data_IF_687451907705
#
_entry.id   IF_687451907705
#
_cell.length_a   1.000
_cell.length_b   1.000
_cell.length_c   1.000
_cell.angle_alpha   90.00
_cell.angle_beta   90.00
_cell.angle_gamma   90.00
#
_symmetry.space_group_name_H-M   'P 1'
#
loop_
_entity.id
_entity.type
_entity.pdbx_description
1 polymer ?
#
# COMPACT_ATOMS: atom_id res chain seq x y z
N UNK A 1 -28.80 6.78 -8.72
CA UNK A 1 -27.83 6.44 -7.85
C UNK A 1 -27.05 7.51 -7.83
N UNK A 2 -26.24 8.26 -6.45
CA UNK A 2 -25.49 9.37 -6.81
C UNK A 2 -24.08 8.40 -6.95
N UNK A 3 -23.43 8.64 -7.83
CA UNK A 3 -21.86 8.02 -7.93
C UNK A 3 -21.21 9.14 -6.56
N UNK A 4 -20.77 8.09 -5.49
CA UNK A 4 -19.69 8.85 -4.34
C UNK A 4 -18.73 9.83 -5.11
N UNK A 5 -18.48 10.79 -5.00
CA UNK A 5 -17.33 11.44 -5.06
C UNK A 5 -16.25 11.21 -4.91
N UNK A 6 -15.16 10.52 -5.06
CA UNK A 6 -13.82 9.91 -5.20
C UNK A 6 -13.39 11.17 -4.48
N UNK A 7 -12.34 10.88 -3.15
CA UNK A 7 -11.69 12.15 -2.24
C UNK A 7 -10.98 12.55 -3.04
N UNK A 8 -10.74 13.71 -2.38
CA UNK A 8 -8.95 14.29 -3.04
C UNK A 8 -7.87 13.14 -2.77
N UNK A 9 -7.54 13.49 -3.82
CA UNK A 9 -5.98 12.72 -4.17
C UNK A 9 -5.15 12.08 -2.74
N UNK A 10 -4.70 13.14 -2.02
CA UNK A 10 -3.66 12.97 -1.23
C UNK A 10 -4.14 13.66 0.27
N UNK A 11 -5.70 13.69 0.32
CA UNK A 11 -6.40 13.83 1.36
C UNK A 11 -6.23 12.61 2.32
N UNK A 12 -5.71 12.88 3.69
CA UNK A 12 -5.07 13.02 4.74
C UNK A 12 -5.93 12.50 5.92
N UNK A 13 -7.06 11.95 5.66
CA UNK A 13 -8.38 11.43 6.23
C UNK A 13 -8.15 10.12 5.61
N UNK A 14 -9.04 8.90 7.10
CA UNK A 14 -9.29 7.91 6.51
C UNK A 14 -10.33 7.47 6.01
N UNK A 15 -10.52 6.95 5.18
CA UNK A 15 -12.06 6.45 4.15
C UNK A 15 -12.58 5.42 4.52
N UNK A 16 -13.81 5.71 4.68
CA UNK A 16 -14.64 3.86 4.85
C UNK A 16 -15.23 3.88 3.93
N UNK A 17 -14.90 2.93 3.40
CA UNK A 17 -16.29 2.13 1.88
C UNK A 17 -16.62 1.14 2.81
N UNK A 18 -18.47 0.98 2.52
CA UNK A 18 -19.35 -0.05 3.41
C UNK A 18 -19.25 -0.79 2.29
N UNK A 19 -19.46 -1.94 2.37
CA UNK A 19 -19.89 -3.08 1.47
C UNK A 19 -20.89 -3.05 1.53
N UNK A 20 -22.17 -3.23 -0.09
CA UNK A 20 -23.22 -3.59 0.52
C UNK A 20 -24.10 -5.21 1.01
N UNK A 21 -22.97 -5.87 1.03
CA UNK A 21 -23.00 -7.01 1.69
C UNK A 21 -23.27 -7.03 3.34
N UNK A 22 -22.40 -5.87 3.90
CA UNK A 22 -22.14 -5.04 5.21
C UNK A 22 -20.85 -5.57 5.67
N UNK A 23 -20.29 -4.68 7.01
CA UNK A 23 -19.45 -4.03 6.92
C UNK A 23 -18.80 -3.16 6.58
N UNK A 24 -17.35 -2.81 6.58
CA UNK A 24 -16.60 -1.08 6.73
C UNK A 24 -15.17 -1.63 6.04
N UNK A 25 -14.50 -1.04 4.77
CA UNK A 25 -13.23 -1.12 5.02
C UNK A 25 -13.07 0.03 5.08
N UNK A 26 -11.83 0.24 6.28
CA UNK A 26 -11.33 1.58 6.68
C UNK A 26 -9.62 1.61 5.52
N UNK A 27 -9.81 2.54 4.72
CA UNK A 27 -8.88 2.71 3.48
C UNK A 27 -7.82 3.59 5.24
N UNK A 28 -6.70 3.47 5.29
CA UNK A 28 -5.49 3.91 5.92
C UNK A 28 -4.69 4.74 5.08
N UNK A 29 -4.65 5.97 4.39
CA UNK A 29 -3.37 6.37 3.54
C UNK A 29 -2.22 6.82 4.49
N UNK A 30 -1.66 5.67 3.97
CA UNK A 30 0.49 5.45 4.24
C UNK A 30 1.45 6.21 3.78
N UNK A 31 2.64 6.62 4.10
CA UNK A 31 3.89 7.07 2.72
C UNK A 31 4.61 6.48 3.15
N UNK A 32 5.16 5.42 1.93
CA UNK A 32 6.37 4.61 1.65
C UNK A 32 7.43 5.33 2.90
N UNK A 33 8.41 4.23 3.31
CA UNK A 33 9.36 4.67 4.55
C UNK A 33 9.18 6.32 5.33
N UNK A 34 7.91 6.37 5.66
CA UNK A 34 7.77 7.54 6.46
C UNK A 34 6.83 7.32 7.78
N UNK A 35 7.64 7.42 8.82
CA UNK A 35 7.12 6.95 9.91
C UNK A 35 6.00 8.30 10.69
N UNK A 36 4.62 7.88 11.09
CA UNK A 36 3.57 8.96 11.30
C UNK A 36 3.76 8.85 12.59
N UNK A 37 3.69 10.42 13.02
CA UNK A 37 3.26 11.13 14.22
C UNK A 37 1.90 10.43 14.89
N UNK A 38 1.78 10.09 16.05
CA UNK A 38 0.80 9.24 16.67
C UNK A 38 -0.94 10.14 16.34
N UNK A 39 -0.61 11.24 15.91
CA UNK A 39 -2.17 11.96 15.64
C UNK A 39 -2.64 11.35 14.10
N UNK A 40 -1.87 11.27 13.53
CA UNK A 40 -1.91 10.85 11.62
C UNK A 40 -2.72 8.73 11.53
N UNK A 41 -2.19 8.42 12.78
CA UNK A 41 -2.31 6.81 12.92
C UNK A 41 -3.89 6.86 13.17
N UNK A 42 -5.00 5.36 12.45
CA UNK A 42 -5.65 5.13 12.79
C UNK A 42 -6.49 5.47 14.31
N UNK A 43 -7.25 5.65 14.63
CA UNK A 43 -7.72 5.95 15.61
C UNK A 43 -9.23 5.06 15.99
N UNK A 44 -10.39 4.54 15.01
CA UNK A 44 -11.31 3.48 14.79
C UNK A 44 -10.99 2.20 15.28
N UNK A 45 -11.52 1.71 16.38
CA UNK A 45 -11.88 0.20 16.08
C UNK A 45 -11.38 -0.40 15.11
N UNK A 46 -10.91 -1.53 14.86
CA UNK A 46 -10.61 -2.22 13.55
C UNK A 46 -10.78 -3.89 14.19
N UNK A 47 -11.46 -4.63 13.52
CA UNK A 47 -11.51 -6.01 13.97
C UNK A 47 -10.42 -7.28 13.03
N UNK A 48 -9.69 -6.74 11.49
CA UNK A 48 -8.65 -7.18 10.56
C UNK A 48 -8.00 -6.67 10.20
N UNK A 49 -6.91 -7.25 9.87
CA UNK A 49 -5.91 -6.02 8.94
C UNK A 49 -5.83 -6.93 7.32
N UNK A 50 -5.81 -5.88 6.57
CA UNK A 50 -5.65 -6.18 5.21
C UNK A 50 -4.40 -5.86 4.85
N UNK A 51 -3.28 -6.69 4.26
CA UNK A 51 -2.07 -6.23 3.85
C UNK A 51 -1.90 -6.18 1.70
N UNK A 52 -1.93 -5.67 1.01
CA UNK A 52 -1.77 -5.46 -0.95
C UNK A 52 -0.59 -5.89 -0.62
N UNK A 53 -0.02 -6.87 -0.16
CA UNK A 53 1.42 -7.73 -0.34
C UNK A 53 1.11 -9.09 -0.31
N UNK A 54 1.95 -9.90 -0.92
CA UNK A 54 1.79 -11.72 -0.85
C UNK A 54 2.55 -11.72 0.43
N UNK A 55 2.41 -12.93 1.57
CA UNK A 55 2.09 -13.10 2.86
C UNK A 55 4.30 -12.99 3.29
N UNK A 56 4.88 -13.48 2.28
CA UNK A 56 6.29 -13.56 2.17
C UNK A 56 6.65 -12.35 2.52
N UNK A 57 6.50 -11.36 2.64
CA UNK A 57 6.19 -9.44 3.08
C UNK A 57 6.96 -9.89 4.62
N UNK A 58 6.07 -10.25 4.95
CA UNK A 58 6.56 -10.64 6.66
C UNK A 58 7.91 -11.23 6.77
N UNK A 59 8.58 -11.80 5.96
CA UNK A 59 9.93 -12.59 6.16
C UNK A 59 10.83 -11.30 5.81
N UNK A 60 10.44 -11.10 4.48
CA UNK A 60 11.67 -9.71 4.03
C UNK A 60 11.54 -8.68 5.12
N UNK A 61 10.23 -8.48 5.80
CA UNK A 61 10.29 -7.09 6.88
C UNK A 61 11.29 -7.90 8.03
N UNK A 62 11.28 -9.13 8.39
CA UNK A 62 12.26 -9.20 9.81
C UNK A 62 13.65 -9.67 9.00
N UNK A 63 13.80 -10.12 7.81
CA UNK A 63 15.06 -9.28 7.81
C UNK A 63 15.67 -7.98 7.90
N UNK A 64 14.93 -7.33 6.99
CA UNK A 64 14.98 -5.82 7.08
C UNK A 64 15.52 -5.02 8.43
N UNK A 65 14.77 -5.62 9.10
CA UNK A 65 14.55 -5.93 10.70
C UNK A 65 16.20 -5.92 11.14
N UNK A 66 16.83 -7.48 11.26
CA UNK A 66 17.90 -7.84 11.33
C UNK A 66 19.05 -6.74 10.40
N UNK A 67 18.61 -6.89 9.61
CA UNK A 67 19.78 -5.80 8.91
C UNK A 67 20.12 -4.19 9.54
N UNK A 68 18.57 -4.00 9.63
CA UNK A 68 18.44 -2.92 10.57
C UNK A 68 19.82 -2.80 11.77
N UNK A 69 19.40 -4.10 12.59
CA UNK A 69 20.03 -3.89 14.03
C UNK A 69 21.63 -4.37 13.34
N UNK A 70 21.70 -4.90 12.98
CA UNK A 70 23.50 -5.30 12.89
C UNK A 70 23.84 -4.27 12.01
N UNK A 71 23.42 -2.94 11.02
CA UNK A 71 24.23 -2.13 10.42
C UNK A 71 23.00 -0.90 10.15
N UNK A 72 22.43 -0.04 10.81
CA UNK A 72 21.71 0.96 10.76
C UNK A 72 22.12 1.85 9.10
N UNK A 73 20.83 1.86 8.86
CA UNK A 73 20.69 2.51 7.40
C UNK A 73 20.62 1.95 6.25
N UNK A 74 21.03 0.35 6.69
CA UNK A 74 21.41 -0.64 5.55
C UNK A 74 20.85 -0.57 4.19
N UNK A 75 19.00 -0.72 4.68
CA UNK A 75 18.15 -1.18 3.72
C UNK A 75 17.87 0.70 3.00
N UNK A 76 18.01 1.79 3.34
CA UNK A 76 17.97 3.31 2.96
C UNK A 76 19.24 3.12 2.01
N UNK A 77 20.51 2.93 2.38
CA UNK A 77 21.55 2.68 1.48
C UNK A 77 21.13 1.76 0.25
N UNK A 78 20.84 0.69 0.47
CA UNK A 78 20.59 -0.23 -0.66
C UNK A 78 19.91 0.61 -1.50
N UNK A 79 18.33 0.75 -0.92
CA UNK A 79 17.51 1.45 -1.85
C UNK A 79 17.85 2.51 -2.32
N UNK A 80 19.01 3.76 -2.11
CA UNK A 80 19.32 4.56 -2.61
C UNK A 80 20.34 4.10 -4.17
N UNK A 81 21.48 3.33 -3.54
CA UNK A 81 21.96 2.66 -4.40
C UNK A 81 21.51 1.82 -5.34
N UNK A 82 20.22 1.06 -5.34
CA UNK A 82 19.28 0.33 -6.32
C UNK A 82 18.66 1.40 -7.79
N UNK A 83 19.00 2.83 -7.52
CA UNK A 83 18.17 3.33 -8.31
C UNK A 83 16.77 3.48 -8.73
N UNK A 84 16.02 3.88 -10.11
CA UNK A 84 15.35 4.21 -10.43
C UNK A 84 14.62 5.45 -9.74
N UNK A 85 12.96 5.21 -10.07
CA UNK A 85 12.11 6.46 -9.10
C UNK A 85 12.07 6.30 -7.59
N UNK A 86 12.41 5.04 -7.13
CA UNK A 86 12.30 4.53 -6.06
C UNK A 86 14.13 5.50 -5.28
N UNK A 87 14.93 5.03 -5.64
CA UNK A 87 16.11 5.90 -5.70
C UNK A 87 16.32 7.29 -5.16
N UNK A 88 15.48 8.16 -6.63
CA UNK A 88 15.10 9.60 -6.32
C UNK A 88 14.03 9.54 -5.22
N UNK A 89 13.35 9.02 -4.96
CA UNK A 89 12.16 9.46 -4.08
C UNK A 89 13.07 9.11 -2.96
N UNK A 90 13.49 7.89 -2.56
CA UNK A 90 13.93 8.15 -1.30
C UNK A 90 15.37 8.97 -0.70
N UNK A 91 15.87 9.54 -1.92
CA UNK A 91 16.94 11.28 -1.89
C UNK A 91 16.23 12.08 -1.42
N UNK A 92 15.35 12.30 -1.85
CA UNK A 92 14.71 13.77 -2.20
C UNK A 92 13.47 13.48 -0.47
N UNK A 93 13.24 12.49 -0.16
CA UNK A 93 12.46 12.18 1.10
C UNK A 93 13.07 12.42 2.21
N UNK A 94 14.25 11.92 2.09
CA UNK A 94 15.14 11.96 3.46
C UNK A 94 15.67 13.44 3.64
N UNK A 95 15.70 13.84 2.46
CA UNK A 95 16.23 15.72 2.70
C UNK A 95 14.96 16.67 3.43
N UNK A 96 13.53 15.89 3.57
CA UNK A 96 12.49 17.01 4.01
C UNK A 96 12.76 17.15 5.67
N UNK A 97 13.33 18.43 6.16
CA UNK A 97 13.28 18.47 7.43
C UNK A 97 11.72 18.05 8.07
N UNK A 98 11.60 17.71 9.80
CA UNK A 98 10.76 17.91 10.65
C UNK A 98 9.65 15.94 9.86
N UNK A 99 10.02 15.52 8.58
CA UNK A 99 9.38 14.79 8.78
C UNK A 99 10.26 13.08 8.57
N UNK A 100 10.62 12.24 9.89
CA UNK A 100 11.43 11.25 9.85
C UNK A 100 10.91 10.09 8.80
N UNK A 101 11.75 10.18 7.52
CA UNK A 101 12.08 9.10 6.50
C UNK A 101 12.84 7.86 6.30
N UNK A 102 12.54 7.37 5.43
CA UNK A 102 13.94 6.39 4.57
C UNK A 102 13.61 5.36 6.13
N UNK A 103 12.88 4.86 6.36
CA UNK A 103 12.78 3.87 7.76
C UNK A 103 12.28 2.92 7.26
N UNK A 104 13.00 1.32 7.30
CA UNK A 104 12.81 -0.21 6.74
C UNK A 104 12.84 -1.13 7.79
N UNK A 105 11.52 -1.83 8.34
CA UNK A 105 11.00 -2.26 7.23
C UNK A 105 9.96 -0.90 6.84
N UNK A 106 9.03 -0.78 5.77
CA UNK A 106 8.03 0.50 6.06
C UNK A 106 7.04 0.23 7.38
N UNK A 107 7.16 1.45 7.75
CA UNK A 107 7.24 1.62 9.04
C UNK A 107 5.38 1.99 9.72
N UNK A 108 4.68 1.84 9.12
CA UNK A 108 3.37 2.06 9.02
C UNK A 108 2.45 0.70 9.22
N UNK A 109 2.30 -0.11 7.96
CA UNK A 109 2.32 -1.47 7.70
C UNK A 109 2.94 -2.42 8.47
N UNK A 110 4.06 -2.60 9.08
CA UNK A 110 4.95 -3.09 9.82
C UNK A 110 4.12 -3.02 11.19
N UNK A 111 4.42 -2.00 11.52
CA UNK A 111 3.58 -1.38 12.84
C UNK A 111 2.03 -1.79 13.46
N UNK A 112 1.47 -1.81 11.77
CA UNK A 112 0.12 -2.82 12.14
C UNK A 112 -0.14 -3.73 12.26
N UNK A 113 0.30 -4.74 11.22
CA UNK A 113 0.93 -5.89 11.38
C UNK A 113 1.21 -6.64 12.68
N UNK A 114 2.06 -5.68 13.73
CA UNK A 114 2.37 -6.16 14.85
C UNK A 114 1.53 -5.98 15.64
N UNK A 115 0.77 -5.15 15.46
CA UNK A 115 -0.79 -4.63 16.29
C UNK A 115 -1.34 -5.71 16.17
N UNK A 116 -1.82 -6.00 14.83
CA UNK A 116 -2.51 -7.08 14.83
C UNK A 116 -2.23 -8.10 15.41
N UNK A 117 -1.13 -9.05 15.20
CA UNK A 117 -0.62 -10.02 16.21
C UNK A 117 -0.41 -10.19 17.18
N UNK A 118 -0.75 -9.06 18.05
CA UNK A 118 -0.26 -8.68 19.39
C UNK A 118 -1.65 -8.83 19.93
N UNK A 119 -2.84 -8.66 19.17
CA UNK A 119 -3.87 -8.64 19.71
C UNK A 119 -4.84 -9.27 19.26
N UNK A 120 -4.38 -10.45 18.68
CA UNK A 120 -5.15 -11.87 17.51
C UNK A 120 -5.76 -11.67 16.52
N UNK A 121 -5.85 -10.41 16.21
CA UNK A 121 -6.18 -9.96 14.74
C UNK A 121 -5.74 -10.70 13.70
N UNK A 122 -7.06 -11.03 12.90
CA UNK A 122 -7.02 -12.28 11.29
C UNK A 122 -5.97 -10.87 10.36
N UNK A 123 -4.76 -11.48 9.97
CA UNK A 123 -4.14 -10.63 9.14
C UNK A 123 -4.61 -11.19 7.20
N UNK A 124 -4.80 -10.50 6.76
CA UNK A 124 -5.46 -10.92 4.86
C UNK A 124 -4.30 -10.40 3.92
N UNK A 125 -3.52 -11.37 3.81
CA UNK A 125 -2.64 -11.17 2.37
C UNK A 125 -3.35 -11.08 1.21
N UNK A 126 -3.78 -9.78 0.28
CA UNK A 126 -4.54 -9.60 -0.96
C UNK A 126 -3.88 -9.60 -2.18
N UNK A 127 -2.50 -9.21 -1.93
CA UNK A 127 -1.83 -10.55 -3.03
C UNK A 127 -1.76 -11.55 -3.00
N UNK A 128 -2.58 -12.49 -4.54
CA UNK A 128 -2.40 -13.69 -4.39
C UNK A 128 -1.14 -14.19 -4.25
N UNK A 129 -1.12 -15.60 -3.70
CA UNK A 129 0.27 -15.98 -3.94
C UNK A 129 0.91 -16.52 -5.42
N UNK A 130 2.22 -17.06 -5.91
CA UNK A 130 2.72 -17.26 -6.80
C UNK A 130 2.26 -18.68 -7.42
N UNK A 131 1.57 -19.52 -6.90
CA UNK A 131 0.89 -20.73 -7.22
C UNK A 131 -0.47 -20.37 -7.92
N UNK A 132 -1.01 -18.77 -8.13
CA UNK A 132 -2.38 -18.54 -8.76
C UNK A 132 -1.96 -18.48 -10.58
N UNK A 133 -2.71 -19.28 -10.98
CA UNK A 133 -1.84 -19.10 -12.49
C UNK A 133 -2.35 -17.56 -13.33
N UNK A 134 -3.43 -16.79 -12.31
CA UNK A 134 -3.91 -16.00 -13.32
C UNK A 134 -3.05 -14.56 -12.73
N UNK A 135 -2.40 -14.44 -11.78
CA UNK A 135 -1.72 -13.60 -10.73
C UNK A 135 -0.31 -13.70 -11.55
N UNK A 136 -0.08 -14.96 -12.08
CA UNK A 136 1.19 -15.27 -12.61
C UNK A 136 1.40 -14.45 -14.33
N UNK A 137 0.09 -14.90 -14.35
CA UNK A 137 -0.15 -14.25 -16.04
C UNK A 137 0.34 -12.79 -15.80
N UNK A 138 -0.57 -12.15 -14.81
CA UNK A 138 -0.10 -10.56 -14.83
C UNK A 138 1.06 -10.15 -14.02
N UNK A 139 1.49 -10.73 -13.15
CA UNK A 139 3.08 -10.83 -13.01
C UNK A 139 3.88 -10.62 -14.32
N UNK A 140 3.59 -11.45 -15.42
CA UNK A 140 4.25 -11.76 -16.02
C UNK A 140 3.76 -10.42 -17.43
N UNK A 141 2.66 -10.00 -17.45
CA UNK A 141 2.08 -8.91 -18.13
C UNK A 141 2.95 -7.49 -17.53
N UNK A 142 2.92 -7.65 -16.19
CA UNK A 142 3.75 -6.03 -15.50
C UNK A 142 5.34 -6.39 -15.63
N UNK A 143 5.74 -7.57 -16.03
CA UNK A 143 7.43 -7.33 -16.38
C UNK A 143 7.45 -7.11 -18.01
N UNK A 144 6.67 -7.46 -18.64
CA UNK A 144 6.77 -7.37 -19.85
C UNK A 144 6.11 -5.80 -20.72
N UNK A 145 5.49 -5.38 -19.92
CA UNK A 145 4.96 -3.76 -19.94
C UNK A 145 6.51 -2.96 -19.83
N UNK A 146 7.16 -3.40 -18.06
CA UNK A 146 8.14 -2.48 -17.75
C UNK A 146 9.61 -2.74 -18.57
N UNK A 147 9.66 -4.00 -18.79
CA UNK A 147 10.82 -4.46 -19.85
C UNK A 147 10.91 -4.24 -21.09
N UNK A 148 9.57 -3.04 -21.60
CA UNK A 148 9.41 -2.56 -22.89
C UNK A 148 10.11 -1.50 -23.65
N UNK A 149 11.31 -1.83 -24.73
CA UNK A 149 11.68 -1.30 -25.14
C UNK A 149 11.54 0.80 -25.18
N UNK A 150 10.56 0.92 -25.50
CA UNK A 150 10.06 2.31 -25.25
C UNK A 150 9.86 2.96 -23.62
N UNK A 151 10.03 1.92 -22.29
CA UNK A 151 9.77 2.26 -21.08
C UNK A 151 11.10 2.62 -21.22
N UNK A 152 12.20 1.40 -21.58
CA UNK A 152 13.53 1.27 -20.91
C UNK A 152 14.43 2.83 -21.44
N UNK A 153 13.92 3.33 -23.17
CA UNK A 153 14.47 4.70 -23.32
C UNK A 153 14.03 6.21 -22.63
N UNK A 154 12.84 5.27 -22.40
CA UNK A 154 11.74 6.38 -21.81
C UNK A 154 12.94 6.83 -19.98
N UNK A 155 13.36 5.42 -19.62
CA UNK A 155 14.18 5.72 -18.17
C UNK A 155 15.65 6.66 -18.50
N UNK A 156 16.04 6.79 -19.08
CA UNK A 156 17.32 8.01 -19.66
C UNK A 156 17.17 9.10 -19.54
N UNK A 157 15.38 9.74 -19.62
CA UNK A 157 15.17 10.91 -19.03
C UNK A 157 14.49 11.30 -17.41
N UNK A 158 14.80 10.12 -16.68
CA UNK A 158 13.54 9.60 -15.97
C UNK A 158 14.20 11.11 -14.74
N UNK A 159 14.81 11.61 -14.17
CA UNK A 159 14.64 12.81 -13.41
C UNK A 159 14.13 14.25 -14.47
N UNK A 160 13.84 13.95 -15.72
CA UNK A 160 13.20 14.83 -16.38
C UNK A 160 11.36 14.91 -16.50
N UNK A 161 11.06 13.69 -15.85
CA UNK A 161 9.96 12.89 -16.08
C UNK A 161 9.66 13.09 -14.52
N UNK A 162 10.12 12.56 -13.87
CA UNK A 162 10.49 13.04 -11.97
C UNK A 162 10.01 14.65 -11.70
N UNK A 163 10.87 15.47 -12.23
CA UNK A 163 10.11 17.42 -12.17
C UNK A 163 8.82 17.58 -12.56
N UNK A 164 8.55 16.79 -13.82
CA UNK A 164 7.29 16.99 -14.51
C UNK A 164 5.90 16.21 -13.45
N UNK A 165 5.92 15.23 -13.22
CA UNK A 165 5.43 14.80 -12.22
C UNK A 165 5.18 15.70 -10.26
N UNK A 166 6.39 16.11 -10.18
CA UNK A 166 6.44 16.40 -9.37
C UNK A 166 5.59 18.20 -8.85
N UNK A 167 5.83 19.00 -10.18
CA UNK A 167 4.97 20.06 -10.66
C UNK A 167 3.51 19.59 -10.71
N UNK A 168 3.03 18.47 -11.75
CA UNK A 168 1.59 18.34 -11.68
C UNK A 168 0.97 18.19 -9.91
N UNK A 169 1.65 17.13 -9.38
CA UNK A 169 1.32 16.54 -8.14
C UNK A 169 1.05 17.54 -6.67
N UNK A 170 1.90 18.45 -6.71
CA UNK A 170 1.61 19.80 -6.05
C UNK A 170 0.47 20.46 -5.75
N UNK A 171 0.04 20.65 -7.24
CA UNK A 171 -1.64 20.95 -7.40
C UNK A 171 -2.70 20.16 -6.34
N UNK A 172 -2.20 18.79 -6.60
CA UNK A 172 -3.23 17.84 -5.24
C UNK A 172 -2.73 17.38 -3.68
N UNK A 173 -1.73 18.56 -3.70
CA UNK A 173 -0.95 18.53 -2.10
C UNK A 173 -2.40 19.37 -1.02
N UNK A 174 -2.37 18.55 -0.21
CA UNK A 174 -3.24 18.39 0.70
C UNK A 174 -2.51 19.01 2.21
N UNK A 175 -2.93 20.04 2.91
CA UNK A 175 -2.33 20.66 4.03
C UNK A 175 -3.00 19.47 5.39
N UNK A 176 -1.52 18.85 5.89
CA UNK A 176 -1.84 17.89 6.91
C UNK A 176 -2.17 18.41 7.87
N UNK A 177 -3.07 17.36 8.78
CA UNK A 177 -3.48 17.39 10.12
C UNK A 177 -2.92 18.35 11.26
N UNK A 178 -4.08 19.84 11.88
CA UNK A 178 -2.89 20.39 12.39
C UNK A 178 -2.15 20.20 13.42
N UNK A 179 -0.83 20.55 13.66
CA UNK A 179 0.15 20.27 14.75
C UNK A 179 0.94 19.13 13.86
N UNK A 180 0.82 18.92 12.52
CA UNK A 180 1.94 18.63 11.86
C UNK A 180 2.85 18.87 10.99
N UNK A 181 3.98 18.76 10.45
CA UNK A 181 4.77 20.07 9.77
C UNK A 181 4.63 20.03 8.26
N UNK A 182 4.24 21.05 7.73
CA UNK A 182 3.70 21.37 6.23
C UNK A 182 4.59 20.37 5.56
N UNK A 183 5.77 19.80 5.83
CA UNK A 183 6.60 18.93 5.10
C UNK A 183 5.70 17.35 4.79
N UNK A 184 5.09 17.47 5.24
CA UNK A 184 4.11 15.83 5.31
C UNK A 184 3.44 16.15 3.96
N UNK A 185 2.81 17.33 3.44
CA UNK A 185 2.41 17.82 1.99
C UNK A 185 3.40 17.60 0.93
N UNK A 186 4.72 17.86 1.52
CA UNK A 186 5.69 17.85 0.32
C UNK A 186 5.71 16.16 0.30
N UNK A 187 6.39 15.44 1.33
CA UNK A 187 6.13 13.75 1.30
C UNK A 187 5.18 13.40 1.08
N UNK A 188 4.04 13.36 0.36
CA UNK A 188 2.90 13.12 -0.24
C UNK A 188 2.87 13.11 -1.97
N UNK A 189 3.45 14.41 -2.38
CA UNK A 189 3.58 15.00 -3.32
C UNK A 189 4.77 13.87 -4.04
N UNK A 190 6.04 13.88 -3.27
CA UNK A 190 7.18 13.12 -3.54
C UNK A 190 6.39 11.33 -3.60
N UNK A 191 5.58 10.78 -3.11
CA UNK A 191 5.26 9.59 -2.72
C UNK A 191 4.20 9.37 -4.02
N UNK A 192 3.41 10.73 -4.46
CA UNK A 192 2.50 10.64 -5.82
C UNK A 192 3.35 9.98 -7.11
N UNK A 193 4.53 11.28 -6.73
CA UNK A 193 5.46 11.33 -7.93
C UNK A 193 6.21 10.23 -8.54
N UNK A 194 6.61 9.14 -7.37
CA UNK A 194 7.17 7.84 -7.42
C UNK A 194 5.71 7.24 -7.89
N UNK A 195 4.90 6.93 -7.30
CA UNK A 195 3.56 5.98 -7.91
C UNK A 195 2.98 6.36 -8.95
N UNK A 196 2.84 7.24 -9.53
CA UNK A 196 2.86 7.67 -10.67
C UNK A 196 3.80 7.32 -11.90
N UNK A 197 5.48 7.40 -11.54
CA UNK A 197 6.16 6.96 -12.07
C UNK A 197 6.06 5.44 -11.94
N UNK A 198 5.71 3.94 -11.12
CA UNK A 198 5.61 2.72 -11.26
C UNK A 198 4.20 2.64 -11.77
N UNK A 199 3.23 3.13 -11.85
CA UNK A 199 2.13 3.04 -12.35
C UNK A 199 1.97 3.13 -13.93
N UNK A 200 3.39 4.33 -14.43
CA UNK A 200 3.28 4.58 -15.77
C UNK A 200 4.39 3.57 -16.77
N UNK A 201 5.73 2.75 -15.42
CA UNK A 201 6.00 1.81 -16.33
C UNK A 201 5.33 0.66 -16.43
N UNK A 202 4.08 0.17 -15.73
CA UNK A 202 3.48 -1.21 -15.69
C UNK A 202 2.31 -0.77 -16.58
N UNK A 203 1.77 0.43 -16.75
CA UNK A 203 0.92 0.61 -17.52
C UNK A 203 -0.55 0.37 -17.26
N UNK A 204 -1.33 1.34 -17.89
CA UNK A 204 -2.84 1.49 -17.22
C UNK A 204 -4.03 -0.20 -17.64
N UNK A 205 -3.95 -0.51 -18.26
CA UNK A 205 -4.43 -1.93 -18.38
C UNK A 205 -4.30 -3.04 -17.36
N UNK A 206 -3.08 -3.26 -17.25
CA UNK A 206 -2.56 -4.03 -15.87
C UNK A 206 -2.39 -3.31 -14.88
N UNK A 207 -2.08 -2.63 -14.55
CA UNK A 207 -2.55 -1.78 -12.92
C UNK A 207 -4.14 -1.48 -12.99
N UNK A 208 -4.78 -1.46 -13.80
CA UNK A 208 -6.76 -1.35 -13.80
C UNK A 208 -6.85 -3.14 -13.07
N UNK A 209 -6.21 -3.76 -13.66
CA UNK A 209 -6.58 -5.49 -13.38
C UNK A 209 -6.06 -5.84 -12.16
N UNK A 210 -4.93 -5.20 -11.67
CA UNK A 210 -4.61 -5.33 -10.52
C UNK A 210 -5.25 -4.78 -9.34
N UNK A 211 -5.99 -3.79 -9.16
CA UNK A 211 -6.63 -2.82 -8.45
C UNK A 211 -7.99 -3.22 -8.47
N UNK A 212 -8.51 -3.91 -9.50
CA UNK A 212 -9.56 -4.98 -9.47
C UNK A 212 -9.63 -5.94 -8.86
N UNK A 213 -8.45 -6.49 -9.09
CA UNK A 213 -8.41 -8.21 -8.08
C UNK A 213 -7.93 -7.94 -6.80
N UNK A 214 -7.33 -6.97 -6.60
CA UNK A 214 -7.23 -6.29 -5.05
C UNK A 214 -8.52 -6.16 -4.45
N UNK A 215 -9.63 -5.59 -5.32
CA UNK A 215 -11.36 -4.92 -4.62
C UNK A 215 -11.68 -6.32 -4.15
N UNK A 216 -11.50 -7.68 -5.40
CA UNK A 216 -12.37 -8.83 -5.26
C UNK A 216 -11.96 -9.49 -3.89
N UNK A 217 -11.22 -9.88 -3.99
CA UNK A 217 -9.91 -10.02 -2.67
C UNK A 217 -10.45 -9.52 -1.36
N UNK A 218 -10.07 -8.05 -1.33
CA UNK A 218 -10.83 -7.00 -0.40
C UNK A 218 -12.10 -7.04 0.54
N UNK A 219 -12.99 -7.34 -0.19
CA UNK A 219 -14.08 -7.66 -0.42
C UNK A 219 -14.53 -9.53 0.28
N UNK A 220 -13.54 -10.16 -0.13
CA UNK A 220 -13.48 -11.61 0.20
C UNK A 220 -13.00 -11.48 1.66
N UNK A 221 -11.59 -10.82 1.98
CA UNK A 221 -11.08 -10.94 3.39
C UNK A 221 -12.21 -10.39 4.34
N UNK A 222 -13.63 -9.35 3.98
CA UNK A 222 -14.24 -8.43 4.80
C UNK A 222 -15.58 -9.46 4.64
N UNK A 223 -15.88 -10.77 3.67
CA UNK A 223 -17.01 -11.92 3.87
C UNK A 223 -16.73 -12.16 4.88
N UNK A 224 -15.24 -12.99 4.78
CA UNK A 224 -14.91 -14.00 6.02
C UNK A 224 -14.77 -12.80 7.82
N UNK A 225 -14.51 -11.84 7.66
CA UNK A 225 -14.62 -11.10 9.14
C UNK A 225 -15.84 -11.00 9.43
N UNK A 226 -17.05 -10.56 8.70
CA UNK A 226 -18.31 -10.87 8.75
C UNK A 226 -18.89 -11.81 9.41
N UNK A 227 -18.40 -13.03 9.08
CA UNK A 227 -18.84 -14.35 9.94
C UNK A 227 -18.80 -13.73 11.58
N UNK A 228 -17.75 -13.82 11.99
CA UNK A 228 -17.45 -13.55 13.69
C UNK A 228 -17.99 -11.72 14.28
N UNK A 229 -18.50 -11.08 13.52
CA UNK A 229 -18.57 -9.55 13.42
C UNK A 229 -19.88 -8.59 12.69
N UNK A 230 -20.44 -10.04 12.05
CA UNK A 230 -21.53 -9.32 11.45
C UNK A 230 -21.51 -7.91 10.58
N UNK A 231 -22.98 -6.66 10.32
CA UNK A 231 -22.51 -5.83 10.28
C UNK A 231 -20.84 -4.79 10.48
N UNK A 232 -21.00 -5.10 12.07
CA UNK A 232 -20.22 -4.29 12.46
C UNK A 232 -18.67 -4.71 12.05
N UNK A 233 -18.83 -5.78 11.11
CA UNK A 233 -17.02 -5.80 10.39
C UNK A 233 -16.27 -4.65 10.34
N UNK A 234 -15.27 -4.50 10.80
CA UNK A 234 -14.05 -3.89 10.11
C UNK A 234 -12.73 -3.80 9.87
N UNK A 235 -12.48 -3.84 8.70
CA UNK A 235 -11.46 -4.33 7.93
C UNK A 235 -10.08 -3.14 7.79
N UNK A 236 -9.47 -3.02 8.64
CA UNK A 236 -7.96 -1.74 8.30
C UNK A 236 -7.28 -2.18 6.76
N UNK A 237 -7.32 -1.25 6.04
CA UNK A 237 -6.73 -0.86 5.17
C UNK A 237 -5.15 -0.30 5.32
N UNK A 238 -4.06 -0.47 5.57
CA UNK A 238 -2.74 0.00 5.05
C UNK A 238 -2.75 0.19 3.48
N UNK A 239 -2.46 1.58 3.43
CA UNK A 239 -2.35 1.21 2.04
C UNK A 239 -1.66 2.72 1.17
N UNK A 240 -0.72 2.73 0.08
CA UNK A 240 0.18 3.87 -0.09
C UNK A 240 -0.63 5.25 -0.67
N UNK A 241 -0.71 6.18 0.41
CA UNK A 241 -2.00 7.46 -0.04
C UNK A 241 -1.93 7.76 -1.62
N UNK A 242 -1.00 7.56 -2.58
CA UNK A 242 -1.65 8.14 -3.92
C UNK A 242 -2.42 6.75 -4.48
N UNK A 243 -2.35 5.84 -4.35
CA UNK A 243 -3.20 4.90 -4.30
C UNK A 243 -4.40 4.39 -4.17
N UNK A 244 -4.50 5.05 -2.78
CA UNK A 244 -5.96 4.83 -2.53
C UNK A 244 -7.15 4.99 -3.12
N UNK A 245 -7.43 5.87 -4.20
CA UNK A 245 -8.20 6.54 -5.17
C UNK A 245 -8.74 5.40 -6.15
N UNK A 246 -7.78 4.90 -6.30
CA UNK A 246 -7.72 3.77 -7.30
C UNK A 246 -8.07 2.50 -6.61
N UNK A 247 -8.16 2.05 -5.68
CA UNK A 247 -8.62 1.03 -5.07
C UNK A 247 -9.72 1.39 -4.63
N UNK A 248 -10.49 2.43 -4.20
CA UNK A 248 -11.31 2.70 -3.90
C UNK A 248 -12.55 2.94 -4.70
N UNK A 249 -12.16 3.39 -6.13
CA UNK A 249 -12.62 3.46 -7.70
C UNK A 249 -13.06 1.44 -7.70
N UNK A 250 -12.20 0.93 -7.37
CA UNK A 250 -11.94 -0.77 -7.62
C UNK A 250 -13.19 -0.77 -6.82
N UNK A 251 -13.62 -1.27 -5.37
CA UNK A 251 -14.47 -1.13 -4.28
C UNK A 251 -15.66 -0.57 -5.05
N UNK A 252 -15.84 0.66 -5.85
CA UNK A 252 -17.19 1.32 -5.84
C UNK A 252 -17.74 0.41 -7.44
N UNK A 253 -17.04 -0.29 -7.76
CA UNK A 253 -17.41 -1.17 -9.37
C UNK A 253 -18.18 -2.55 -8.73
N UNK A 254 -17.72 -2.69 -7.12
CA UNK A 254 -18.60 -3.94 -6.67
C UNK A 254 -18.77 -5.25 -6.84
N UNK A 255 -17.06 -5.44 -7.63
CA UNK A 255 -16.85 -7.04 -8.46
C UNK A 255 -17.21 -7.83 -6.72
N UNK A 256 -16.98 -9.28 -7.94
CA UNK A 256 -17.77 -10.16 -6.71
C UNK A 256 -16.31 -10.47 -6.09
N UNK A 257 -16.49 -11.31 -4.64
CA UNK A 257 -15.60 -11.28 -3.55
C UNK A 257 -15.19 -12.40 -3.97
N UNK A 258 -14.03 -12.22 -3.80
CA UNK A 258 -12.89 -13.49 -4.23
C UNK A 258 -12.78 -14.38 -3.07
N UNK A 259 -13.04 -15.63 -2.59
CA UNK A 259 -12.80 -16.03 -1.55
C UNK A 259 -10.99 -16.19 -1.10
N UNK A 260 -10.31 -15.65 -0.01
CA UNK A 260 -9.03 -15.72 0.82
C UNK A 260 -9.31 -16.77 1.55
N UNK A 261 -7.93 -18.12 0.98
CA UNK A 261 -7.86 -18.69 1.34
C UNK A 261 -6.32 -18.89 2.85
N UNK A 262 -5.64 -17.55 2.48
CA UNK A 262 -4.53 -17.48 3.15
C UNK A 262 -4.26 -16.85 4.08
N UNK A 263 -4.55 -17.74 5.63
CA UNK A 263 -4.64 -17.66 7.10
C UNK A 263 -2.98 -18.00 7.21
N UNK A 264 -2.11 -16.95 7.79
CA UNK A 264 -1.03 -17.60 8.18
C UNK A 264 -1.01 -17.44 9.65
N UNK A 265 -1.92 -16.83 10.54
CA UNK A 265 -2.30 -17.09 11.97
C UNK A 265 -2.72 -18.64 12.36
N UNK A 266 -2.47 -19.14 11.90
CA UNK A 266 -2.86 -20.52 12.59
C UNK A 266 -1.19 -21.38 12.14
N UNK A 267 -0.47 -21.03 13.61
CA UNK A 267 0.69 -22.21 14.07
C UNK A 267 -0.61 -23.62 14.78
N UNK A 268 -1.15 -23.88 14.05
CA UNK A 268 -2.41 -25.04 14.23
C UNK A 268 -0.88 -26.43 14.30
N UNK A 269 -0.33 -26.68 15.20
CA UNK A 269 -0.14 -28.52 14.78
C UNK A 269 -0.64 -28.77 13.34
N UNK A 270 0.08 -29.46 12.04
CA UNK A 270 -0.07 -30.34 11.87
C UNK A 270 0.74 -31.39 12.11
N UNK A 271 0.73 -32.54 13.03
CA UNK A 271 1.13 -33.54 13.02
C UNK A 271 0.92 -34.24 12.17
N UNK A 272 1.83 -34.95 11.19
CA UNK A 272 2.00 -35.51 9.90
C UNK A 272 2.80 -36.83 10.51
N UNK A 273 2.39 -38.08 10.66
CA UNK A 273 2.94 -38.98 10.72
C UNK A 273 3.89 -39.83 9.71
#
# INVERSE_FOLDING_TARGET
MSVSSLPERLDWADHAWSDPDGGTILLHGVLPTVVYPRIMRPRETWHALAILDAPDVVDMWVQEEKDEAESPGVNLAHGLISGGSFGIYLDEITMLEDVKSGSFPDPEPRRLHRNAERHDRPVYFIEPTADDEFWNEHLTNEAKAASHWKKLLGMISLGGKWRKRVKKNIFFAQKPPRGISPNYGSAAVLAATWWDLNEWLVGESVVKARDLRYAERLRGALADVRTRHGEDAVLLLPLFLPHRNAILAALENLPEAEEITSYPTHSGNTEEE
#
